data_IF_161297994736
#
_entry.id   IF_161297994736
#
_cell.length_a   1.000
_cell.length_b   1.000
_cell.length_c   1.000
_cell.angle_alpha   90.00
_cell.angle_beta   90.00
_cell.angle_gamma   90.00
#
_symmetry.space_group_name_H-M   'P 1'
#
loop_
_entity.id
_entity.type
_entity.pdbx_description
1 polymer ?
#
# COMPACT_ATOMS: atom_id res chain seq x y z
N UNK A 1 -1.20 -5.98 5.02
CA UNK A 1 -0.41 -5.02 4.05
C UNK A 1 0.89 -5.87 4.30
N UNK A 2 1.25 -5.89 3.23
CA UNK A 2 3.08 -6.87 2.67
C UNK A 2 4.26 -5.77 2.38
N UNK A 3 4.33 -4.67 3.54
CA UNK A 3 5.31 -3.79 3.79
C UNK A 3 7.14 -4.60 4.64
N UNK A 4 7.73 -4.05 4.49
CA UNK A 4 8.84 -4.86 5.36
C UNK A 4 8.40 -4.43 6.77
N UNK A 5 7.96 -3.19 7.37
CA UNK A 5 7.71 -2.98 8.71
C UNK A 5 6.03 -3.06 8.82
N UNK A 6 5.30 -3.53 8.34
CA UNK A 6 4.34 -3.15 8.90
C UNK A 6 3.52 -2.43 10.23
N UNK A 7 4.08 -2.62 11.10
CA UNK A 7 3.99 -1.98 12.28
C UNK A 7 4.10 -0.26 12.29
N UNK A 8 4.98 0.22 11.61
CA UNK A 8 5.50 1.53 10.84
C UNK A 8 3.94 2.03 9.99
N UNK A 9 3.40 1.50 9.69
CA UNK A 9 2.14 1.58 8.73
C UNK A 9 0.83 1.72 9.62
N UNK A 10 0.62 1.00 10.52
CA UNK A 10 -0.09 0.70 11.42
C UNK A 10 -0.26 1.71 12.44
N UNK A 11 0.82 2.01 13.05
CA UNK A 11 1.53 3.48 13.95
C UNK A 11 0.62 4.78 13.19
N UNK A 12 1.00 4.61 11.61
CA UNK A 12 0.44 6.28 10.95
C UNK A 12 -1.08 5.66 11.06
N UNK A 13 -2.13 4.63 10.56
CA UNK A 13 -2.86 4.75 10.50
C UNK A 13 -3.78 5.07 12.02
N UNK A 14 -3.26 4.85 13.43
CA UNK A 14 -3.77 4.95 14.59
C UNK A 14 -3.27 6.70 14.96
N UNK A 15 -2.16 7.06 14.75
CA UNK A 15 -1.63 8.68 14.64
C UNK A 15 -2.88 9.26 13.65
N UNK A 16 -3.55 8.83 12.67
CA UNK A 16 -4.49 9.43 12.01
C UNK A 16 -5.85 9.52 12.73
N UNK A 17 -6.32 8.63 14.09
CA UNK A 17 -7.25 8.12 14.55
C UNK A 17 -8.22 7.02 14.62
N UNK A 18 -7.42 6.44 13.59
CA UNK A 18 -8.03 4.71 12.93
C UNK A 18 -7.70 3.83 13.98
N UNK A 19 -8.92 2.81 14.22
CA UNK A 19 -8.80 2.02 14.92
C UNK A 19 -9.16 0.68 14.30
N UNK A 20 -8.48 -0.50 14.50
CA UNK A 20 -9.06 -1.73 13.65
C UNK A 20 -7.44 -3.40 13.91
N UNK A 21 -7.89 -3.92 12.86
CA UNK A 21 -7.03 -4.95 12.89
C UNK A 21 -6.28 -4.83 11.44
N UNK A 22 -4.78 -5.13 11.87
CA UNK A 22 -3.62 -5.52 10.63
C UNK A 22 -3.54 -6.65 10.42
N UNK A 23 -4.13 -7.03 9.39
CA UNK A 23 -3.90 -8.76 8.41
C UNK A 23 -2.36 -8.38 7.45
N UNK A 24 -1.22 -8.73 8.44
CA UNK A 24 0.53 -8.59 7.79
C UNK A 24 0.48 -9.44 6.37
N UNK A 25 0.84 -9.37 5.66
CA UNK A 25 1.20 -10.41 4.35
C UNK A 25 2.55 -10.36 3.94
N UNK A 26 3.28 -11.43 3.84
CA UNK A 26 4.66 -11.52 3.49
C UNK A 26 4.68 -9.98 2.28
N UNK A 27 6.02 -9.86 2.00
CA UNK A 27 6.29 -8.37 1.07
C UNK A 27 6.22 -9.75 -0.34
N UNK A 28 5.50 -8.93 -1.28
CA UNK A 28 5.40 -9.65 -2.62
C UNK A 28 4.28 -10.63 -3.02
N UNK A 29 3.82 -10.42 -1.70
CA UNK A 29 2.29 -10.97 -1.86
C UNK A 29 1.92 -11.00 -3.25
N UNK A 30 1.08 -12.20 -3.09
CA UNK A 30 0.14 -12.54 -4.71
C UNK A 30 -1.48 -12.94 -4.08
N UNK A 31 -2.58 -11.82 -3.50
CA UNK A 31 -3.48 -12.48 -3.16
C UNK A 31 -4.59 -13.02 -3.91
N UNK A 32 -4.61 -14.22 -3.20
CA UNK A 32 -5.30 -14.94 -3.69
C UNK A 32 -7.21 -14.86 -2.93
N UNK A 33 -8.19 -15.58 -3.62
CA UNK A 33 -9.36 -15.53 -3.54
C UNK A 33 -9.73 -15.62 -1.23
N UNK A 34 -9.33 -16.64 -1.41
CA UNK A 34 -8.82 -17.30 0.28
C UNK A 34 -7.97 -16.15 0.97
N UNK A 35 -7.71 -15.33 0.85
CA UNK A 35 -7.49 -14.12 1.34
C UNK A 35 -8.00 -12.50 1.28
N UNK A 36 -8.74 -12.49 0.42
CA UNK A 36 -9.83 -11.96 0.22
C UNK A 36 -11.18 -12.17 1.14
N UNK A 37 -11.74 -13.59 1.33
CA UNK A 37 -12.65 -14.24 2.19
C UNK A 37 -12.04 -13.74 3.27
N UNK A 38 -10.86 -14.14 4.19
CA UNK A 38 -10.11 -13.89 5.25
C UNK A 38 -10.79 -12.19 5.60
N UNK A 39 -9.78 -11.18 4.34
CA UNK A 39 -9.92 -10.14 5.00
C UNK A 39 -11.73 -9.57 5.00
N UNK A 40 -12.38 -10.34 3.93
CA UNK A 40 -14.13 -9.72 4.12
C UNK A 40 -14.59 -10.53 5.87
N UNK A 41 -14.16 -11.54 6.15
CA UNK A 41 -14.80 -12.39 7.58
C UNK A 41 -13.92 -11.08 8.87
N UNK A 42 -13.23 -10.47 8.71
CA UNK A 42 -12.28 -9.85 9.60
C UNK A 42 -13.01 -8.21 9.59
N UNK A 43 -13.37 -8.15 8.47
CA UNK A 43 -13.94 -6.60 7.72
C UNK A 43 -15.11 -6.75 8.92
N UNK A 44 -16.41 -7.58 8.09
CA UNK A 44 -17.36 -8.05 8.92
C UNK A 44 -17.54 -8.00 10.51
N UNK A 45 -16.51 -8.89 11.06
CA UNK A 45 -16.33 -9.58 12.49
C UNK A 45 -16.45 -8.03 13.33
N UNK A 46 -15.08 -7.44 13.42
CA UNK A 46 -15.36 -6.06 13.75
C UNK A 46 -16.11 -4.82 13.78
N UNK A 47 -16.51 -4.95 12.98
CA UNK A 47 -17.34 -4.05 12.10
C UNK A 47 -16.68 -2.65 11.20
N UNK A 48 -15.40 -3.38 10.88
CA UNK A 48 -14.54 -2.29 9.61
C UNK A 48 -15.13 -1.15 9.05
N UNK A 49 -15.41 -0.19 9.06
CA UNK A 49 -15.77 1.06 8.17
C UNK A 49 -15.35 0.72 6.96
N UNK A 50 -13.55 0.62 6.93
CA UNK A 50 -12.93 0.79 6.07
C UNK A 50 -11.91 -0.32 5.80
N UNK A 51 -11.52 -0.98 4.55
CA UNK A 51 -10.26 -1.87 4.08
C UNK A 51 -9.14 -0.32 3.85
N UNK A 52 -8.31 -0.13 4.30
CA UNK A 52 -6.90 -0.04 3.84
C UNK A 52 -5.86 -0.67 3.51
N UNK A 53 -5.33 -0.05 2.76
CA UNK A 53 -3.73 -0.34 2.31
C UNK A 53 -2.44 0.36 1.76
N UNK A 54 -1.46 -0.45 1.42
CA UNK A 54 -0.28 0.84 1.05
C UNK A 54 -0.52 1.00 -0.32
N UNK A 55 0.16 1.89 -1.02
CA UNK A 55 0.16 2.28 -2.81
C UNK A 55 0.68 1.07 -3.27
N UNK A 56 1.90 0.24 -2.62
CA UNK A 56 2.66 -0.87 -3.11
C UNK A 56 2.18 -1.84 -3.11
N UNK A 57 0.84 -2.20 -1.88
CA UNK A 57 0.10 -3.54 -2.36
C UNK A 57 -1.45 -2.97 -2.78
N UNK A 58 -1.87 -1.96 -3.40
CA UNK A 58 -2.67 -1.25 -4.49
C UNK A 58 -2.51 -1.59 -5.50
N UNK A 59 -0.98 -1.79 -5.96
CA UNK A 59 -0.71 -1.45 -7.74
C UNK A 59 -0.69 -3.45 -8.09
N UNK A 60 -0.67 -4.15 -7.10
CA UNK A 60 -0.77 -5.41 -7.23
C UNK A 60 -1.98 -6.02 -6.85
N UNK A 61 -3.05 -5.28 -6.13
CA UNK A 61 -4.37 -5.22 -6.03
C UNK A 61 -5.40 -4.84 -7.59
N UNK A 62 -4.77 -4.16 -8.23
CA UNK A 62 -5.30 -2.94 -9.56
C UNK A 62 -4.90 -3.73 -10.72
N UNK A 63 -4.18 -5.10 -10.58
CA UNK A 63 -3.80 -5.71 -11.67
C UNK A 63 -4.15 -7.21 -11.71
N UNK A 64 -5.46 -7.23 -12.13
CA UNK A 64 -5.55 -8.83 -11.74
C UNK A 64 -5.37 -9.41 -13.21
N UNK A 65 -5.22 -10.53 -12.85
CA UNK A 65 -4.86 -11.71 -14.22
C UNK A 65 -5.58 -13.06 -13.63
N UNK A 66 -5.93 -13.92 -14.62
CA UNK A 66 -6.02 -15.00 -14.52
C UNK A 66 -6.10 -16.17 -13.41
N UNK A 67 -4.56 -16.07 -12.43
CA UNK A 67 -4.00 -16.19 -11.36
C UNK A 67 -4.30 -15.55 -10.55
N UNK A 68 -5.06 -13.90 -10.65
CA UNK A 68 -4.43 -12.96 -9.52
C UNK A 68 -5.86 -12.23 -9.74
N UNK A 69 -7.33 -12.72 -8.42
CA UNK A 69 -8.61 -12.12 -8.43
C UNK A 69 -8.60 -10.61 -8.38
N UNK A 70 -9.68 -9.92 -8.65
CA UNK A 70 -9.72 -8.75 -8.66
C UNK A 70 -10.37 -8.72 -7.06
N UNK A 71 -10.10 -8.08 -6.11
CA UNK A 71 -10.69 -8.07 -4.38
C UNK A 71 -11.98 -7.30 -4.75
N UNK A 72 -12.54 -8.20 -4.29
CA UNK A 72 -14.53 -8.00 -4.28
C UNK A 72 -15.17 -6.58 -3.15
N UNK A 73 -14.18 -5.94 -2.53
CA UNK A 73 -14.51 -4.85 -1.97
C UNK A 73 -13.95 -3.54 -2.00
N UNK A 74 -14.41 -2.60 -1.83
CA UNK A 74 -13.40 -1.05 -2.10
C UNK A 74 -12.32 -1.44 -1.05
N UNK A 75 -11.17 -0.47 -1.34
CA UNK A 75 -9.89 -0.67 -1.03
C UNK A 75 -9.47 0.49 -0.77
N UNK A 76 -9.24 1.31 0.10
CA UNK A 76 -8.48 2.75 0.49
C UNK A 76 -6.87 2.26 0.61
N UNK A 77 -6.13 3.61 0.07
CA UNK A 77 -5.06 3.50 -0.33
C UNK A 77 -4.14 4.80 0.93
N UNK A 78 -3.49 4.11 2.24
CA UNK A 78 -2.82 5.33 2.41
C UNK A 78 -2.02 5.75 1.57
N UNK A 79 -1.85 6.94 0.95
CA UNK A 79 -0.97 7.66 0.26
C UNK A 79 0.53 8.62 1.07
N UNK A 80 1.61 8.21 0.75
CA UNK A 80 2.68 8.89 1.35
C UNK A 80 3.02 10.30 0.38
N UNK A 81 3.30 11.01 0.76
CA UNK A 81 4.15 12.62 -0.02
C UNK A 81 5.05 12.41 0.59
N UNK A 82 6.57 12.95 0.17
CA UNK A 82 7.72 13.04 0.44
C UNK A 82 8.02 14.86 0.14
N UNK A 83 7.93 15.50 1.03
CA UNK A 83 8.72 17.20 0.81
C UNK A 83 10.06 17.30 0.93
N UNK A 84 10.67 17.56 0.19
CA UNK A 84 12.32 18.38 0.08
C UNK A 84 11.78 19.66 0.92
N UNK A 85 12.27 19.60 1.93
CA UNK A 85 12.16 20.81 2.88
C UNK A 85 13.72 22.14 2.38
N UNK A 86 14.85 21.58 1.97
CA UNK A 86 16.15 22.17 1.81
C UNK A 86 16.73 21.54 0.57
N UNK A 87 17.56 21.66 -0.24
CA UNK A 87 18.09 21.54 -1.29
C UNK A 87 17.20 21.00 -3.33
N UNK A 88 15.93 21.38 -2.88
CA UNK A 88 15.39 20.75 -4.43
C UNK A 88 15.29 20.54 -5.45
N UNK A 89 15.74 22.06 -5.39
CA UNK A 89 16.57 22.57 -7.03
C UNK A 89 17.72 21.58 -7.43
N UNK A 90 19.00 21.33 -6.28
CA UNK A 90 19.90 20.08 -6.18
C UNK A 90 19.49 18.61 -6.46
N UNK A 91 18.51 18.27 -6.46
CA UNK A 91 17.52 17.17 -6.35
C UNK A 91 17.07 17.00 -7.72
N UNK A 92 16.50 17.62 -8.00
CA UNK A 92 15.71 18.00 -9.53
C UNK A 92 16.93 18.02 -10.78
N UNK A 93 17.58 19.10 -10.13
CA UNK A 93 19.24 18.88 -11.03
C UNK A 93 20.08 17.13 -11.66
N UNK A 94 19.96 16.91 -10.45
CA UNK A 94 21.09 15.54 -10.28
C UNK A 94 19.65 14.07 -10.89
N UNK A 95 18.28 14.21 -10.48
CA UNK A 95 17.20 13.71 -11.26
C UNK A 95 17.36 13.46 -12.81
N UNK A 96 17.15 14.63 -13.82
CA UNK A 96 17.50 15.26 -14.78
C UNK A 96 18.80 14.57 -15.11
N UNK A 97 20.12 14.65 -15.06
CA UNK A 97 21.35 13.88 -15.21
C UNK A 97 20.83 12.44 -15.44
N UNK A 98 20.62 11.87 -14.38
CA UNK A 98 20.61 10.68 -14.15
C UNK A 98 19.36 10.20 -14.99
N UNK A 99 18.57 10.47 -15.27
CA UNK A 99 17.18 10.22 -16.25
C UNK A 99 18.17 10.62 -17.96
N UNK A 100 18.97 11.08 -17.94
CA UNK A 100 19.49 11.69 -19.72
C UNK A 100 21.04 11.04 -19.71
N UNK A 101 20.90 10.25 -18.56
CA UNK A 101 22.32 8.87 -19.13
C UNK A 101 21.59 7.46 -19.55
N UNK A 102 20.57 7.46 -18.48
CA UNK A 102 19.67 6.11 -18.88
C UNK A 102 18.61 6.08 -20.17
N UNK A 103 18.71 7.23 -20.63
CA UNK A 103 18.59 7.44 -22.11
C UNK A 103 19.40 7.58 -23.22
N UNK A 104 20.87 6.90 -23.05
CA UNK A 104 21.82 6.86 -23.59
C UNK A 104 22.30 5.73 -23.42
#
# INVERSE_FOLDING_TARGET
CGIGRPESFTRTLEELGAEGEVLAFPDHWRFSEGDFRLVSERARKIGADLIVTTEKDAVRLSQPTADRPKAPFEVYVLLVSLDILRGRGRAEKLLAEIESLSAA
#
